data_IF_488904345050
#
_entry.id   IF_488904345050
#
_cell.length_a   1.000
_cell.length_b   1.000
_cell.length_c   1.000
_cell.angle_alpha   90.00
_cell.angle_beta   90.00
_cell.angle_gamma   90.00
#
_symmetry.space_group_name_H-M   'P 1'
#
loop_
_entity.id
_entity.type
_entity.pdbx_description
1 polymer ?
#
# COMPACT_ATOMS: atom_id res chain seq x y z
N UNK A 1 18.67 -26.58 -13.36
CA UNK A 1 19.07 -26.93 -14.64
C UNK A 1 18.60 -25.76 -15.60
N UNK A 2 18.95 -25.04 -16.21
CA UNK A 2 18.28 -23.85 -16.93
C UNK A 2 16.98 -24.01 -17.77
N UNK A 3 16.34 -23.81 -17.86
CA UNK A 3 15.23 -23.83 -18.28
C UNK A 3 15.06 -23.50 -19.34
N UNK A 4 14.82 -23.94 -20.75
CA UNK A 4 15.15 -23.72 -22.34
C UNK A 4 14.30 -22.17 -22.41
N UNK A 5 14.82 -21.74 -23.18
CA UNK A 5 14.15 -19.86 -24.16
C UNK A 5 12.61 -20.78 -24.86
N UNK A 6 12.94 -21.50 -24.76
CA UNK A 6 11.02 -22.35 -25.49
C UNK A 6 10.03 -22.37 -24.42
N UNK A 7 10.70 -22.64 -23.27
CA UNK A 7 9.65 -23.08 -22.37
C UNK A 7 9.30 -22.20 -21.78
N UNK A 8 10.10 -21.01 -21.36
CA UNK A 8 9.68 -20.06 -21.02
C UNK A 8 8.68 -19.36 -21.92
N UNK A 9 8.95 -18.90 -22.91
CA UNK A 9 7.92 -18.77 -23.64
C UNK A 9 6.53 -18.95 -24.08
N UNK A 10 7.03 -20.57 -23.77
CA UNK A 10 5.47 -21.62 -23.98
C UNK A 10 4.74 -21.02 -22.98
N UNK A 11 5.17 -20.50 -21.31
CA UNK A 11 4.69 -20.80 -20.35
C UNK A 11 4.43 -19.06 -20.37
N UNK A 12 4.77 -18.62 -20.76
CA UNK A 12 3.78 -17.00 -21.03
C UNK A 12 2.83 -16.95 -21.66
N UNK A 13 2.94 -17.22 -22.58
CA UNK A 13 1.80 -17.54 -23.79
C UNK A 13 0.57 -18.12 -22.94
N UNK A 14 0.68 -19.36 -21.96
CA UNK A 14 -0.31 -19.96 -21.37
C UNK A 14 -0.79 -18.98 -20.17
N UNK A 15 0.42 -18.62 -19.57
CA UNK A 15 0.02 -17.04 -18.57
C UNK A 15 -1.15 -16.31 -19.52
N UNK A 16 -0.88 -15.73 -20.60
CA UNK A 16 -1.69 -14.75 -21.00
C UNK A 16 -3.26 -15.08 -21.55
N UNK A 17 -3.05 -16.91 -21.98
CA UNK A 17 -4.45 -17.36 -22.27
C UNK A 17 -5.59 -17.41 -20.95
N UNK A 18 -4.67 -17.52 -20.31
CA UNK A 18 -5.42 -17.33 -18.11
C UNK A 18 -6.02 -15.89 -18.38
N UNK A 19 -5.05 -15.05 -18.63
CA UNK A 19 -5.57 -13.66 -18.49
C UNK A 19 -6.65 -13.59 -18.98
N UNK A 20 -6.65 -13.53 -20.15
CA UNK A 20 -7.87 -13.48 -21.13
C UNK A 20 -9.24 -14.18 -20.68
N UNK A 21 -9.07 -15.26 -20.16
CA UNK A 21 -10.23 -15.96 -19.72
C UNK A 21 -10.57 -15.45 -18.46
N UNK A 22 -9.78 -15.24 -17.57
CA UNK A 22 -10.05 -14.29 -16.23
C UNK A 22 -11.27 -12.77 -16.39
N UNK A 23 -10.83 -12.30 -17.46
CA UNK A 23 -11.77 -11.06 -17.93
C UNK A 23 -12.69 -11.02 -18.46
N UNK A 24 -13.72 -12.56 -18.73
CA UNK A 24 -14.88 -12.97 -19.48
C UNK A 24 -15.29 -13.60 -18.12
N UNK A 25 -16.76 -13.18 -18.04
CA UNK A 25 -17.24 -14.29 -17.14
C UNK A 25 -18.28 -14.84 -17.98
N UNK A 26 -18.29 -15.41 -19.33
CA UNK A 26 -18.58 -16.01 -20.24
C UNK A 26 -17.52 -17.34 -21.10
N UNK A 27 -17.60 -18.37 -21.47
CA UNK A 27 -17.04 -19.28 -22.36
C UNK A 27 -16.20 -18.89 -23.01
N UNK A 28 -14.86 -18.90 -23.37
CA UNK A 28 -14.57 -18.39 -24.65
C UNK A 28 -13.61 -19.43 -25.64
N UNK A 29 -14.06 -19.17 -27.16
CA UNK A 29 -13.32 -19.85 -27.79
C UNK A 29 -11.78 -19.88 -27.84
N UNK A 30 -11.11 -20.81 -28.78
CA UNK A 30 -9.83 -20.23 -29.48
C UNK A 30 -9.41 -19.30 -30.25
N UNK A 31 -10.46 -18.84 -31.23
CA UNK A 31 -10.91 -17.45 -32.19
C UNK A 31 -10.79 -16.52 -31.09
N UNK A 32 -11.70 -16.32 -30.19
CA UNK A 32 -12.11 -15.22 -29.40
C UNK A 32 -10.78 -14.75 -28.76
N UNK A 33 -9.78 -15.94 -28.10
CA UNK A 33 -8.75 -15.68 -27.00
C UNK A 33 -7.81 -15.31 -28.20
N UNK A 34 -7.69 -15.79 -29.34
CA UNK A 34 -6.33 -15.59 -30.32
C UNK A 34 -6.78 -14.31 -30.80
N UNK A 35 -7.93 -13.74 -30.84
CA UNK A 35 -8.15 -12.28 -31.39
C UNK A 35 -8.10 -11.16 -29.95
N UNK A 36 -8.21 -11.81 -28.88
CA UNK A 36 -8.19 -10.44 -27.60
C UNK A 36 -6.33 -10.77 -27.23
N UNK A 37 -5.48 -11.70 -27.66
CA UNK A 37 -4.19 -11.98 -27.36
C UNK A 37 -3.40 -10.88 -28.29
N UNK A 38 -3.90 -10.96 -29.51
CA UNK A 38 -3.33 -10.36 -30.97
C UNK A 38 -3.47 -8.78 -30.48
N UNK A 39 -4.68 -8.16 -29.99
CA UNK A 39 -5.04 -6.73 -29.42
C UNK A 39 -3.93 -6.87 -28.72
N UNK A 40 -3.52 -7.68 -27.40
CA UNK A 40 -2.63 -7.59 -26.72
C UNK A 40 -1.17 -7.30 -26.92
N UNK A 41 -0.71 -7.62 -28.16
CA UNK A 41 0.40 -7.88 -28.75
C UNK A 41 1.00 -9.49 -28.77
N UNK A 42 0.45 -10.26 -28.25
CA UNK A 42 0.83 -11.77 -28.43
C UNK A 42 -0.17 -11.84 -29.80
N UNK A 43 0.98 -12.46 -30.76
CA UNK A 43 0.39 -12.85 -32.33
C UNK A 43 0.80 -14.47 -32.42
N UNK A 44 -0.50 -15.02 -31.65
CA UNK A 44 -0.80 -16.46 -31.49
C UNK A 44 -1.77 -16.73 -32.52
N UNK A 45 -1.37 -17.97 -33.40
CA UNK A 45 -2.36 -18.86 -34.29
C UNK A 45 -3.38 -19.42 -33.22
N UNK A 46 -4.58 -19.49 -33.62
CA UNK A 46 -5.96 -19.87 -33.04
C UNK A 46 -5.73 -21.32 -32.72
N UNK A 47 -4.67 -22.45 -33.59
CA UNK A 47 -4.61 -23.66 -33.46
C UNK A 47 -3.44 -23.43 -32.32
N UNK A 48 -2.43 -22.43 -32.44
CA UNK A 48 -1.77 -22.68 -31.31
C UNK A 48 -2.35 -22.08 -29.40
N UNK A 49 -3.25 -21.69 -29.80
CA UNK A 49 -4.38 -21.39 -28.72
C UNK A 49 -4.88 -22.88 -28.40
N UNK A 50 -5.61 -23.04 -29.65
CA UNK A 50 -6.43 -24.55 -29.15
C UNK A 50 -5.53 -25.35 -28.18
N UNK A 51 -3.93 -25.77 -28.70
CA UNK A 51 -3.06 -26.82 -28.16
C UNK A 51 -2.80 -26.07 -26.87
N UNK A 52 -2.92 -25.18 -26.03
CA UNK A 52 -2.64 -24.55 -24.93
C UNK A 52 -3.90 -24.83 -24.06
N UNK A 53 -5.12 -24.51 -24.67
CA UNK A 53 -5.75 -24.33 -23.76
C UNK A 53 -6.59 -26.06 -23.40
N UNK A 54 -6.21 -27.27 -24.28
CA UNK A 54 -6.54 -28.18 -24.35
C UNK A 54 -5.32 -29.03 -22.91
N UNK A 55 -3.92 -28.01 -22.97
CA UNK A 55 -3.19 -28.57 -21.85
C UNK A 55 -3.18 -28.13 -20.81
N UNK A 56 -3.79 -26.97 -20.32
CA UNK A 56 -4.53 -26.30 -19.70
C UNK A 56 -5.71 -26.64 -18.46
N UNK A 57 -6.57 -27.36 -19.61
CA UNK A 57 -7.63 -28.35 -19.15
C UNK A 57 -7.23 -29.30 -18.77
N UNK A 58 -6.37 -30.11 -19.45
CA UNK A 58 -5.66 -31.44 -18.89
C UNK A 58 -4.66 -31.36 -17.23
N UNK A 59 -4.54 -29.96 -17.01
CA UNK A 59 -3.99 -29.47 -15.70
C UNK A 59 -4.91 -29.15 -14.86
N UNK A 60 -6.24 -28.88 -15.54
CA UNK A 60 -7.18 -28.66 -14.38
C UNK A 60 -7.08 -26.76 -14.13
N UNK A 61 -6.67 -26.40 -15.09
CA UNK A 61 -6.42 -24.75 -15.10
C UNK A 61 -7.62 -23.95 -15.69
N UNK A 62 -8.11 -24.63 -16.42
CA UNK A 62 -9.25 -23.96 -17.10
C UNK A 62 -10.01 -25.32 -17.24
N UNK A 63 -11.47 -24.68 -17.78
CA UNK A 63 -12.51 -25.88 -18.07
C UNK A 63 -13.28 -25.68 -19.26
N UNK A 64 -13.34 -27.26 -20.06
CA UNK A 64 -13.49 -27.29 -20.94
C UNK A 64 -15.19 -27.44 -21.45
N UNK A 65 -15.86 -26.49 -22.35
CA UNK A 65 -17.40 -26.72 -22.87
C UNK A 65 -17.52 -27.12 -24.25
N UNK A 66 -16.58 -27.33 -24.55
CA UNK A 66 -16.61 -28.04 -26.25
C UNK A 66 -16.80 -27.00 -27.11
N UNK A 67 -17.41 -26.98 -28.09
CA UNK A 67 -17.93 -25.72 -28.81
C UNK A 67 -18.15 -24.53 -28.36
N UNK A 68 -18.59 -24.46 -26.66
CA UNK A 68 -18.79 -23.37 -26.05
C UNK A 68 -17.17 -22.56 -26.05
N UNK A 69 -16.39 -23.06 -25.94
CA UNK A 69 -15.06 -22.80 -25.28
C UNK A 69 -14.49 -23.03 -24.09
N UNK A 70 -13.68 -22.38 -23.14
CA UNK A 70 -13.44 -22.40 -21.97
C UNK A 70 -13.37 -21.23 -20.75
N UNK A 71 -13.62 -21.70 -19.99
CA UNK A 71 -13.30 -20.73 -18.85
C UNK A 71 -12.48 -21.04 -17.76
N UNK A 72 -11.76 -19.79 -17.06
CA UNK A 72 -10.78 -20.00 -16.16
C UNK A 72 -11.42 -20.83 -14.98
N UNK A 73 -10.26 -21.61 -14.09
CA UNK A 73 -11.01 -22.47 -13.11
C UNK A 73 -10.44 -22.70 -11.41
N UNK A 74 -10.91 -22.01 -10.84
CA UNK A 74 -10.32 -21.86 -9.24
C UNK A 74 -8.75 -22.42 -9.42
N UNK A 75 -8.36 -23.41 -9.86
CA UNK A 75 -6.65 -23.82 -9.77
C UNK A 75 -6.00 -22.68 -10.74
N UNK A 76 -7.01 -22.39 -11.99
CA UNK A 76 -6.07 -20.95 -12.91
C UNK A 76 -5.76 -20.04 -12.13
N UNK A 77 -7.06 -19.46 -11.06
CA UNK A 77 -6.85 -18.31 -10.62
C UNK A 77 -6.04 -18.29 -9.90
N UNK A 78 -6.16 -19.49 -9.29
CA UNK A 78 -4.47 -19.46 -8.25
C UNK A 78 -3.04 -19.49 -8.49
N UNK A 79 -3.38 -20.27 -10.21
CA UNK A 79 -1.96 -20.56 -11.01
C UNK A 79 -1.36 -18.72 -11.20
N UNK A 80 -2.62 -18.21 -11.84
CA UNK A 80 -2.57 -16.60 -12.26
C UNK A 80 -1.62 -16.00 -10.87
N UNK A 81 -2.40 -15.99 -9.82
CA UNK A 81 -2.23 -14.99 -8.79
C UNK A 81 -0.31 -15.61 -8.54
N UNK A 82 -0.34 -16.73 -7.74
CA UNK A 82 1.03 -17.24 -8.22
C UNK A 82 2.15 -16.44 -8.84
N UNK A 83 1.81 -16.86 -10.11
CA UNK A 83 2.98 -16.25 -11.14
C UNK A 83 2.54 -14.06 -11.50
N UNK A 84 1.81 -13.94 -11.13
CA UNK A 84 1.40 -12.72 -10.80
C UNK A 84 2.20 -12.22 -9.78
N UNK A 85 2.78 -13.47 -8.65
CA UNK A 85 3.57 -12.13 -7.68
C UNK A 85 4.96 -11.93 -7.64
N UNK A 86 5.57 -12.99 -9.12
CA UNK A 86 7.23 -12.80 -9.65
C UNK A 86 6.99 -11.26 -10.45
N UNK A 87 6.11 -11.25 -10.95
CA UNK A 87 5.82 -10.21 -12.19
C UNK A 87 5.38 -8.78 -11.24
N UNK A 88 5.24 -8.92 -9.49
CA UNK A 88 4.89 -7.98 -8.88
C UNK A 88 6.10 -7.22 -7.98
N UNK A 89 7.12 -7.68 -8.16
CA UNK A 89 8.51 -7.46 -7.42
C UNK A 89 8.94 -6.18 -7.94
N UNK A 90 8.56 -4.81 -7.29
CA UNK A 90 8.31 -3.58 -7.70
C UNK A 90 7.18 -2.93 -8.40
N UNK A 91 6.34 -3.91 -7.91
CA UNK A 91 4.80 -3.00 -8.21
C UNK A 91 4.04 -2.10 -6.93
N UNK A 92 5.20 -2.20 -5.99
CA UNK A 92 5.00 -1.40 -4.80
C UNK A 92 5.29 0.27 -5.54
N UNK A 93 6.51 0.33 -5.80
CA UNK A 93 7.47 1.81 -6.49
C UNK A 93 6.52 1.72 -7.54
N UNK A 94 5.94 1.30 -8.88
CA UNK A 94 4.81 1.60 -9.59
C UNK A 94 3.34 2.46 -8.75
N UNK A 95 3.13 1.75 -8.12
CA UNK A 95 2.22 1.90 -6.87
C UNK A 95 2.38 3.17 -6.35
N UNK A 96 3.25 3.48 -5.50
CA UNK A 96 4.02 4.69 -4.92
C UNK A 96 3.60 6.04 -6.23
N UNK A 97 4.14 5.89 -7.36
CA UNK A 97 4.37 6.94 -8.32
C UNK A 97 3.03 7.17 -9.13
N UNK A 98 2.18 5.91 -9.32
CA UNK A 98 0.44 5.91 -9.90
C UNK A 98 0.00 7.05 -8.61
N UNK A 99 0.11 7.07 -7.50
CA UNK A 99 -0.95 7.26 -6.30
C UNK A 99 -0.21 8.83 -6.40
N UNK A 100 1.20 9.12 -6.17
CA UNK A 100 2.11 10.18 -5.55
C UNK A 100 0.83 11.21 -7.43
N UNK A 101 1.09 10.39 -8.13
CA UNK A 101 1.05 11.64 -9.56
C UNK A 101 -0.99 11.71 -9.31
N UNK A 102 -1.62 11.05 -8.94
CA UNK A 102 -3.04 10.93 -9.02
C UNK A 102 -3.68 11.85 -8.08
N UNK A 103 -2.85 11.69 -7.10
CA UNK A 103 -3.53 12.71 -5.76
C UNK A 103 -3.13 14.02 -6.25
N UNK A 104 -4.66 14.86 -6.09
CA UNK A 104 -4.96 16.36 -6.44
C UNK A 104 -4.77 17.42 -5.29
N UNK A 105 -4.85 17.20 -4.03
CA UNK A 105 -4.53 17.97 -3.16
C UNK A 105 -3.47 19.22 -3.04
N UNK A 106 -4.38 20.56 -2.91
CA UNK A 106 -3.50 21.66 -3.07
C UNK A 106 -3.73 21.82 -1.24
N UNK A 107 -2.18 22.27 -1.17
CA UNK A 107 -1.94 22.54 0.26
C UNK A 107 -1.90 24.09 0.35
N UNK A 108 -2.05 25.16 -0.38
CA UNK A 108 -2.37 26.34 -0.01
C UNK A 108 -4.10 26.64 0.50
N UNK A 109 -5.01 25.86 -0.60
CA UNK A 109 -6.13 25.56 -1.08
C UNK A 109 -7.01 25.31 0.33
N UNK A 110 -6.35 23.94 0.55
CA UNK A 110 -6.71 22.61 1.90
C UNK A 110 -7.65 22.19 0.39
N UNK A 111 -7.60 21.86 -0.51
CA UNK A 111 -8.81 21.15 -1.42
C UNK A 111 -8.35 20.00 -2.06
N UNK A 112 -8.80 18.99 -2.65
CA UNK A 112 -8.52 18.32 -3.40
C UNK A 112 -8.40 16.68 -2.66
N UNK A 113 -7.74 15.50 -3.15
CA UNK A 113 -7.62 14.41 -2.76
C UNK A 113 -6.35 14.22 -1.88
N UNK A 114 -6.69 13.60 -1.22
CA UNK A 114 -4.87 12.57 -0.48
C UNK A 114 -5.17 11.06 -0.87
N UNK A 115 -4.14 10.64 -0.32
CA UNK A 115 -3.87 9.28 -0.48
C UNK A 115 -4.04 8.38 0.88
N UNK A 116 -5.08 7.62 1.08
CA UNK A 116 -5.16 6.96 2.31
C UNK A 116 -5.05 5.85 2.44
N UNK A 117 -4.73 5.05 3.40
CA UNK A 117 -4.72 3.64 4.04
C UNK A 117 -5.90 3.11 4.49
N UNK A 118 -6.46 2.24 4.08
CA UNK A 118 -7.62 1.34 5.35
C UNK A 118 -7.49 0.66 5.76
N UNK A 119 -7.98 0.51 7.05
CA UNK A 119 -8.05 -1.32 7.84
C UNK A 119 -9.38 -1.22 7.97
N UNK A 120 -10.00 -2.47 7.82
CA UNK A 120 -11.39 -2.78 8.20
C UNK A 120 -11.64 -3.51 9.52
N UNK A 121 -12.53 -3.06 10.60
CA UNK A 121 -12.41 -2.84 11.69
C UNK A 121 -13.63 -3.22 12.07
N UNK A 122 -13.40 -4.18 13.23
CA UNK A 122 -15.16 -3.86 14.17
C UNK A 122 -14.52 -2.42 14.84
N UNK A 123 -16.15 -2.11 14.84
CA UNK A 123 -16.49 -0.96 15.88
C UNK A 123 -16.14 -0.91 17.08
N UNK A 124 -16.55 -2.26 18.11
CA UNK A 124 -16.26 -2.74 19.43
C UNK A 124 -14.72 -2.58 19.65
N UNK A 125 -14.31 -3.28 18.78
CA UNK A 125 -12.79 -3.93 19.28
C UNK A 125 -11.73 -2.62 18.70
N UNK A 126 -11.95 -1.73 18.10
CA UNK A 126 -11.77 0.07 18.14
C UNK A 126 -11.96 0.43 19.23
N UNK A 127 -13.04 0.63 20.06
CA UNK A 127 -13.83 1.45 21.25
C UNK A 127 -12.62 0.86 22.43
N UNK A 128 -12.50 -0.60 22.31
CA UNK A 128 -11.30 -0.88 23.79
C UNK A 128 -10.04 -0.25 23.63
N UNK A 129 -9.70 0.11 22.28
CA UNK A 129 -8.21 0.37 22.49
C UNK A 129 -8.10 2.05 21.96
N UNK A 130 -8.82 2.45 22.21
CA UNK A 130 -9.31 3.84 21.39
C UNK A 130 -8.52 5.04 21.98
N UNK A 131 -8.25 4.91 23.14
CA UNK A 131 -7.23 6.03 24.10
C UNK A 131 -5.87 5.20 23.41
N UNK A 132 -5.38 4.27 23.51
CA UNK A 132 -4.10 4.03 23.25
C UNK A 132 -3.97 4.29 21.14
N UNK A 133 -5.08 3.87 20.42
CA UNK A 133 -5.22 4.75 18.92
C UNK A 133 -4.62 6.04 18.91
N UNK A 134 -5.46 6.87 19.71
CA UNK A 134 -5.02 8.30 19.77
C UNK A 134 -4.11 8.76 19.99
N UNK A 135 -3.70 7.99 21.35
CA UNK A 135 -2.17 8.14 21.64
C UNK A 135 -1.20 8.42 20.99
N UNK A 136 -1.33 7.09 20.03
CA UNK A 136 0.12 6.76 18.92
C UNK A 136 0.15 8.41 17.81
N UNK A 137 -1.07 8.89 17.61
CA UNK A 137 -1.81 10.09 16.88
C UNK A 137 -0.78 11.39 17.86
N UNK A 138 -1.27 11.24 19.02
CA UNK A 138 -0.64 12.21 20.12
C UNK A 138 0.66 12.57 20.18
N UNK A 139 0.93 11.37 20.42
CA UNK A 139 2.69 11.29 20.00
C UNK A 139 3.55 11.25 19.09
N UNK A 140 3.12 11.76 17.80
CA UNK A 140 3.58 11.82 16.79
C UNK A 140 4.11 10.88 15.97
N UNK A 141 3.25 9.50 16.39
CA UNK A 141 3.73 8.17 15.65
C UNK A 141 2.66 8.13 14.64
N UNK A 142 1.53 8.47 13.95
CA UNK A 142 0.79 8.50 12.92
C UNK A 142 1.32 9.34 11.90
N UNK A 143 0.68 9.28 10.81
CA UNK A 143 1.09 10.25 9.80
C UNK A 143 -0.20 11.39 9.71
N UNK A 144 0.33 12.66 10.21
CA UNK A 144 -0.70 13.81 10.59
C UNK A 144 -1.74 14.07 11.92
N UNK A 145 -2.57 14.24 12.23
CA UNK A 145 -3.42 14.39 12.73
C UNK A 145 -5.06 13.86 12.19
N UNK A 146 -5.29 13.29 11.26
CA UNK A 146 -6.39 13.48 10.91
C UNK A 146 -6.51 11.87 10.25
N UNK A 147 -7.78 11.73 9.88
CA UNK A 147 -8.21 9.82 9.64
C UNK A 147 -9.64 10.67 9.27
N UNK A 148 -10.22 9.60 8.78
CA UNK A 148 -11.88 9.38 8.06
C UNK A 148 -11.97 8.20 8.62
N UNK A 149 -13.76 7.56 8.85
CA UNK A 149 -14.40 6.90 8.90
C UNK A 149 -15.19 6.33 7.64
N UNK A 150 -15.19 5.34 7.30
CA UNK A 150 -15.84 5.29 6.56
C UNK A 150 -17.06 3.70 6.67
N UNK A 151 -18.05 4.40 5.81
CA UNK A 151 -19.61 3.42 6.73
C UNK A 151 -19.37 2.19 5.71
N UNK A 152 -20.61 1.27 6.23
CA UNK A 152 -21.01 -0.49 5.66
C UNK A 152 -21.38 0.24 4.50
N UNK A 153 -20.74 -0.65 3.75
CA UNK A 153 -21.01 -0.34 2.07
C UNK A 153 -20.42 0.45 1.07
N UNK A 154 -19.52 1.48 2.00
CA UNK A 154 -18.61 2.48 1.16
C UNK A 154 -17.57 1.27 0.64
N UNK A 155 -17.09 1.72 -0.52
CA UNK A 155 -16.07 1.36 -1.38
C UNK A 155 -14.88 2.78 -1.53
N UNK A 156 -13.53 1.97 -1.33
CA UNK A 156 -12.31 2.96 -1.37
C UNK A 156 -11.32 2.26 -1.94
N UNK A 157 -11.45 2.73 -3.23
CA UNK A 157 -10.37 2.15 -4.42
C UNK A 157 -10.58 0.49 -4.55
N UNK A 158 -9.88 -0.50 -3.84
CA UNK A 158 -10.21 -1.90 -3.74
C UNK A 158 -10.40 -2.51 -2.14
N UNK A 159 -11.32 -1.39 -1.92
CA UNK A 159 -11.75 -1.92 -0.17
C UNK A 159 -13.31 -1.37 0.25
N UNK A 160 -14.08 -2.61 0.17
CA UNK A 160 -15.22 -2.64 0.36
C UNK A 160 -15.61 -2.68 2.07
N UNK A 161 -16.52 -2.29 2.44
CA UNK A 161 -16.53 -1.79 4.31
C UNK A 161 -17.93 -2.84 4.12
N UNK A 162 -17.32 -4.30 5.04
CA UNK A 162 -18.35 -5.24 5.29
C UNK A 162 -19.65 -4.51 6.41
N UNK A 163 -20.55 -4.91 6.28
CA UNK A 163 -21.68 -5.05 6.91
C UNK A 163 -21.31 -4.73 8.34
N UNK A 164 -21.80 -3.83 9.65
CA UNK A 164 -21.44 -4.32 10.62
C UNK A 164 -20.13 -4.08 11.19
N UNK A 165 -19.31 -3.66 10.00
CA UNK A 165 -17.45 -3.08 10.44
C UNK A 165 -17.29 -1.61 9.65
N UNK A 166 -16.32 -0.92 9.96
CA UNK A 166 -16.34 0.28 9.16
C UNK A 166 -14.68 0.32 8.93
N UNK A 167 -14.48 1.26 7.73
CA UNK A 167 -13.39 1.45 7.52
C UNK A 167 -12.43 2.42 8.51
N UNK A 168 -11.29 2.01 9.16
CA UNK A 168 -10.26 3.40 9.22
C UNK A 168 -9.47 3.62 8.68
N UNK A 169 -10.17 4.66 7.93
CA UNK A 169 -8.54 4.98 7.07
C UNK A 169 -7.68 6.17 7.35
N UNK A 170 -6.55 6.25 7.53
CA UNK A 170 -5.38 7.24 7.63
C UNK A 170 -4.97 7.68 6.84
N UNK A 171 -3.99 8.92 6.52
CA UNK A 171 -3.09 9.47 5.69
C UNK A 171 -2.15 8.50 5.19
N UNK A 172 -1.97 8.28 3.86
CA UNK A 172 -1.00 7.50 4.15
C UNK A 172 0.97 8.96 3.73
N UNK A 173 1.94 7.90 4.10
CA UNK A 173 2.78 8.32 4.27
C UNK A 173 3.21 9.15 2.42
N UNK A 174 3.37 8.43 1.64
CA UNK A 174 3.33 8.83 0.25
C UNK A 174 2.38 10.55 -0.24
N UNK A 175 1.36 10.81 0.76
CA UNK A 175 0.65 11.88 0.73
C UNK A 175 1.93 13.06 0.62
N UNK A 176 3.04 13.20 1.17
CA UNK A 176 3.79 14.44 1.56
C UNK A 176 4.84 13.86 -0.15
N UNK A 177 4.96 12.76 -0.56
CA UNK A 177 5.74 12.61 -1.64
C UNK A 177 5.23 13.56 -2.94
N UNK A 178 3.31 13.85 -3.05
CA UNK A 178 2.73 14.31 -4.13
C UNK A 178 2.66 15.54 -3.58
N UNK A 179 3.21 16.24 -2.37
CA UNK A 179 2.72 17.52 -2.29
C UNK A 179 4.55 17.86 -2.71
N UNK A 180 5.40 17.39 -2.59
CA UNK A 180 7.01 17.66 -2.88
C UNK A 180 7.14 17.47 -4.65
N UNK A 181 6.16 16.47 -5.03
CA UNK A 181 6.42 16.75 -6.50
C UNK A 181 5.49 17.92 -7.11
N UNK A 182 4.63 18.76 -6.70
CA UNK A 182 3.87 19.93 -7.30
C UNK A 182 5.03 21.05 -6.77
N UNK A 183 5.76 20.81 -5.80
CA UNK A 183 6.86 21.99 -6.18
C UNK A 183 7.87 21.60 -6.29
N UNK A 184 8.01 20.75 -7.62
CA UNK A 184 8.99 20.72 -8.20
C UNK A 184 9.93 19.51 -7.68
N UNK A 185 10.32 19.06 -6.59
CA UNK A 185 10.59 18.13 -5.88
C UNK A 185 10.81 16.44 -5.75
N UNK A 186 11.75 16.17 -6.71
CA UNK A 186 11.75 14.76 -6.99
C UNK A 186 12.37 13.69 -5.52
N UNK A 187 11.04 13.19 -5.05
CA UNK A 187 11.29 11.77 -4.22
C UNK A 187 11.11 11.09 -4.49
N UNK A 188 12.76 9.97 -4.07
CA UNK A 188 13.29 8.50 -4.26
C UNK A 188 13.16 7.72 -3.23
N UNK A 189 11.52 6.91 -3.02
CA UNK A 189 10.79 6.11 -1.89
C UNK A 189 11.64 4.76 -1.94
N UNK A 190 12.84 4.40 -0.95
CA UNK A 190 14.27 3.70 -0.77
C UNK A 190 13.05 2.16 -0.33
N UNK A 191 12.72 2.42 1.43
CA UNK A 191 12.12 1.12 2.23
C UNK A 191 10.76 1.95 3.00
N UNK A 192 10.00 0.75 3.73
CA UNK A 192 9.70 0.73 4.67
C UNK A 192 9.98 0.15 5.72
N UNK A 193 10.26 0.42 6.64
CA UNK A 193 10.60 -0.71 8.13
C UNK A 193 10.45 -0.05 9.58
N UNK A 194 10.83 -0.93 10.46
CA UNK A 194 10.83 -0.77 11.74
C UNK A 194 11.50 0.23 12.52
N UNK A 195 11.37 0.85 12.81
CA UNK A 195 12.01 2.51 13.56
C UNK A 195 11.85 2.21 15.08
N UNK A 196 13.15 1.78 15.29
CA UNK A 196 13.21 1.90 17.03
C UNK A 196 13.48 2.85 17.85
N UNK A 197 12.70 3.09 18.83
CA UNK A 197 12.60 4.28 19.63
C UNK A 197 13.67 3.61 20.74
N UNK A 198 14.36 5.04 21.40
CA UNK A 198 14.31 5.32 22.74
C UNK A 198 14.30 6.24 23.57
N UNK A 199 13.68 6.48 24.64
CA UNK A 199 13.12 7.50 25.10
C UNK A 199 12.22 8.83 24.55
N UNK A 200 11.47 8.12 23.37
CA UNK A 200 10.63 8.80 22.41
C UNK A 200 11.84 9.77 21.32
N UNK A 201 13.12 8.90 21.38
CA UNK A 201 14.17 9.84 19.70
C UNK A 201 14.07 8.14 18.92
N UNK A 202 13.99 8.72 17.85
CA UNK A 202 14.93 7.49 17.02
C UNK A 202 16.10 7.31 16.64
N UNK A 203 16.36 6.25 16.62
CA UNK A 203 18.22 5.24 17.12
C UNK A 203 18.20 5.08 15.74
N UNK A 204 17.35 4.01 15.58
CA UNK A 204 18.10 3.21 13.90
C UNK A 204 16.95 2.43 13.44
N UNK A 205 16.62 2.06 12.31
CA UNK A 205 15.83 0.76 11.43
C UNK A 205 16.26 -0.25 12.27
N UNK A 206 15.50 -1.56 12.89
CA UNK A 206 15.50 -2.60 13.24
C UNK A 206 15.42 -3.69 11.88
N UNK A 207 14.30 -3.40 10.95
CA UNK A 207 14.07 -3.99 10.04
C UNK A 207 13.89 -3.09 8.56
N UNK A 208 13.92 -3.34 7.40
CA UNK A 208 13.68 -2.81 6.56
C UNK A 208 13.08 -3.80 5.40
N UNK A 209 12.31 -3.20 4.74
CA UNK A 209 11.96 -4.19 3.17
C UNK A 209 12.23 -2.65 2.48
N UNK A 210 12.94 -2.87 1.47
CA UNK A 210 13.10 -2.38 -0.11
C UNK A 210 11.41 -1.90 -1.12
N UNK A 211 11.09 -1.37 -1.59
CA UNK A 211 9.86 -1.28 -1.94
C UNK A 211 9.87 -1.90 -3.61
N UNK A 212 11.12 -1.53 -4.31
CA UNK A 212 11.50 -2.21 -5.52
C UNK A 212 11.71 -3.92 -5.80
N UNK A 213 12.05 -4.38 -4.43
CA UNK A 213 12.20 -5.69 -3.54
C UNK A 213 10.60 -6.24 -3.19
N UNK A 214 9.54 -5.53 -3.52
CA UNK A 214 8.31 -6.25 -2.82
C UNK A 214 7.57 -6.08 -3.07
N UNK A 215 5.91 -6.69 -3.38
CA UNK A 215 4.56 -6.45 -3.72
C UNK A 215 3.61 -6.56 -3.17
N UNK A 216 4.27 -6.50 -1.60
CA UNK A 216 3.17 -5.77 -0.31
C UNK A 216 3.77 -5.06 0.46
N UNK A 217 3.10 -4.03 0.58
CA UNK A 217 3.55 -2.74 1.69
C UNK A 217 3.86 -3.52 2.36
N UNK A 218 5.43 -3.27 3.50
CA UNK A 218 6.59 -4.06 4.74
C UNK A 218 5.73 -3.49 6.00
N UNK A 219 5.08 -2.55 5.96
CA UNK A 219 4.07 -2.00 7.26
C UNK A 219 2.52 -2.76 7.12
N UNK A 220 1.84 -3.62 6.37
CA UNK A 220 1.27 -4.37 6.45
C UNK A 220 1.92 -5.95 7.15
N UNK A 221 2.94 -6.13 6.45
CA UNK A 221 3.69 -7.08 6.52
C UNK A 221 3.86 -7.35 8.52
N UNK A 222 4.62 -6.27 9.06
CA UNK A 222 5.12 -6.28 9.89
C UNK A 222 4.36 -6.06 11.56
N UNK A 223 2.97 -5.34 10.79
CA UNK A 223 1.52 -5.02 11.44
C UNK A 223 1.53 -6.49 12.06
N UNK A 224 0.88 -7.21 10.96
CA UNK A 224 0.31 -8.16 11.06
C UNK A 224 0.54 -9.59 11.26
N UNK A 225 2.56 -9.19 11.68
CA UNK A 225 3.60 -10.24 11.83
C UNK A 225 3.71 -9.84 13.53
N UNK A 226 2.94 -9.18 14.58
CA UNK A 226 3.45 -8.00 15.80
C UNK A 226 4.42 -7.94 16.00
N UNK A 227 5.36 -7.45 14.93
CA UNK A 227 6.41 -6.92 15.09
C UNK A 227 6.52 -5.80 15.92
N UNK A 228 5.69 -4.86 15.74
CA UNK A 228 5.95 -3.39 16.52
C UNK A 228 5.74 -3.74 17.56
N UNK A 229 6.28 -2.76 18.32
CA UNK A 229 5.71 -2.02 19.49
C UNK A 229 5.49 -0.87 19.93
N UNK A 230 4.03 -0.45 19.30
CA UNK A 230 3.26 1.37 19.97
C UNK A 230 3.06 1.47 21.36
N UNK A 231 2.59 0.31 21.77
CA UNK A 231 2.45 -0.04 23.43
C UNK A 231 3.87 0.68 24.42
N UNK A 232 4.86 0.21 24.38
CA UNK A 232 6.12 0.70 25.09
C UNK A 232 6.18 2.69 24.21
N UNK A 233 6.16 2.93 22.99
CA UNK A 233 6.51 3.74 22.09
C UNK A 233 5.63 5.04 22.93
N UNK A 234 3.81 4.51 23.61
CA UNK A 234 3.57 5.58 23.90
C UNK A 234 3.54 5.97 25.37
N UNK A 235 3.67 4.48 26.03
CA UNK A 235 4.06 4.76 27.50
C UNK A 235 5.38 5.30 27.90
N UNK A 236 6.01 4.75 27.61
CA UNK A 236 7.53 4.72 27.93
C UNK A 236 8.58 5.66 26.93
N UNK A 237 8.04 5.79 25.52
CA UNK A 237 8.98 6.33 24.78
C UNK A 237 9.73 5.04 24.09
N UNK A 238 9.93 3.95 24.46
CA UNK A 238 11.05 2.85 23.97
C UNK A 238 9.59 1.76 23.16
N UNK A 239 9.95 1.81 22.07
CA UNK A 239 9.28 0.82 21.10
C UNK A 239 9.84 0.61 19.59
N UNK A 240 9.34 0.16 18.81
CA UNK A 240 9.03 -0.10 16.98
C UNK A 240 8.15 0.16 16.73
N UNK A 241 8.26 1.32 16.02
CA UNK A 241 7.21 2.18 14.87
C UNK A 241 7.50 2.13 13.64
N UNK A 242 6.18 2.33 12.74
CA UNK A 242 6.54 2.09 11.39
C UNK A 242 6.95 3.52 10.61
N UNK A 243 7.97 3.35 10.07
CA UNK A 243 8.65 4.60 9.13
C UNK A 243 9.08 3.75 7.82
N UNK A 244 9.12 5.17 7.12
CA UNK A 244 9.98 4.68 5.70
C UNK A 244 10.92 5.83 5.72
N UNK A 245 11.93 5.62 4.77
CA UNK A 245 12.78 6.53 3.97
C UNK A 245 12.77 6.73 2.76
N UNK A 246 13.36 8.02 2.41
CA UNK A 246 13.33 8.44 1.40
C UNK A 246 14.36 8.98 1.08
N UNK A 247 14.80 9.71 -0.50
CA UNK A 247 15.88 10.57 -0.72
C UNK A 247 15.56 12.00 -1.15
N UNK A 248 16.14 12.92 -1.32
CA UNK A 248 15.32 13.99 -2.02
C UNK A 248 16.66 14.63 -2.48
N UNK A 249 16.78 15.74 -3.69
CA UNK A 249 17.87 16.63 -3.45
C UNK A 249 18.51 17.24 -2.10
N UNK A 250 19.85 17.60 -2.34
CA UNK A 250 19.82 18.39 -0.98
C UNK A 250 19.92 19.94 -0.98
N UNK A 251 19.73 20.41 -2.10
CA UNK A 251 19.29 21.64 -2.58
C UNK A 251 17.66 21.88 -1.88
N UNK A 252 17.44 21.14 -2.18
CA UNK A 252 15.77 21.02 -1.56
C UNK A 252 15.69 20.86 -0.20
N UNK A 253 16.10 20.30 0.62
CA UNK A 253 16.57 20.61 1.99
C UNK A 253 15.29 21.23 2.44
N UNK A 254 15.73 22.68 2.80
CA UNK A 254 15.05 23.63 3.24
C UNK A 254 13.67 23.59 3.10
N UNK A 255 13.39 23.89 1.51
CA UNK A 255 11.85 24.08 1.13
C UNK A 255 10.94 22.74 1.54
N UNK A 256 11.60 21.55 1.65
CA UNK A 256 11.30 20.18 2.05
C UNK A 256 10.54 20.60 3.81
N UNK A 257 11.75 21.29 4.85
CA UNK A 257 11.52 21.27 5.95
C UNK A 257 10.23 22.44 6.56
N UNK A 258 10.41 23.81 5.49
CA UNK A 258 9.20 24.63 5.34
C UNK A 258 8.26 24.03 4.90
N UNK A 259 7.74 23.05 3.91
CA UNK A 259 6.61 22.51 3.26
C UNK A 259 5.96 21.63 4.33
N UNK A 260 6.56 21.04 4.88
CA UNK A 260 6.57 20.24 6.46
C UNK A 260 5.78 20.60 7.55
N UNK A 261 6.62 21.73 7.87
CA UNK A 261 5.89 22.62 8.80
C UNK A 261 4.38 23.35 7.97
N UNK A 262 4.80 23.84 7.05
CA UNK A 262 3.38 23.96 6.43
C UNK A 262 1.88 22.70 6.42
N UNK A 263 2.38 21.44 6.24
CA UNK A 263 1.48 20.62 6.37
C UNK A 263 1.43 19.38 7.79
N UNK A 264 1.86 20.17 8.66
CA UNK A 264 2.08 20.10 10.16
C UNK A 264 0.51 21.29 10.82
N UNK A 265 0.72 22.44 10.64
CA UNK A 265 -0.18 22.87 10.93
C UNK A 265 -1.28 22.87 10.33
N UNK A 266 -2.02 21.77 9.36
CA UNK A 266 -3.14 21.59 8.46
C UNK A 266 -3.22 19.74 9.58
N UNK A 267 -2.40 19.19 10.36
CA UNK A 267 -3.01 17.92 10.52
C UNK A 267 -2.11 17.10 9.49
N UNK A 268 -1.23 17.64 8.61
CA UNK A 268 -0.53 15.91 7.31
C UNK A 268 1.06 15.92 7.92
N UNK A 269 1.26 16.76 8.94
CA UNK A 269 2.60 16.53 9.38
C UNK A 269 3.23 14.68 9.75
N UNK A 270 4.39 14.51 9.30
CA UNK A 270 4.76 13.15 9.37
C UNK A 270 6.27 13.18 9.58
N UNK A 271 7.44 13.71 9.23
CA UNK A 271 8.44 13.92 8.90
C UNK A 271 9.05 13.58 10.46
N UNK A 272 10.15 12.37 11.00
CA UNK A 272 10.53 12.49 11.65
C UNK A 272 12.26 12.46 11.99
N UNK A 273 12.69 12.55 11.15
CA UNK A 273 13.70 13.38 10.82
C UNK A 273 14.46 13.78 9.30
N UNK A 274 15.27 14.82 9.18
CA UNK A 274 15.87 15.29 8.19
C UNK A 274 17.44 15.11 8.31
N UNK A 275 18.08 14.26 7.41
CA UNK A 275 19.64 14.27 7.16
C UNK A 275 20.44 15.53 7.17
N UNK A 276 21.67 15.30 7.17
CA UNK A 276 22.36 16.67 6.43
C UNK A 276 22.98 16.20 5.01
N UNK A 277 22.89 16.76 4.24
CA UNK A 277 23.35 17.02 2.85
C UNK A 277 24.75 15.36 2.66
N UNK A 278 24.35 14.58 1.65
CA UNK A 278 25.31 13.58 1.06
C UNK A 278 26.03 12.70 2.73
N UNK A 279 25.45 12.74 3.51
CA UNK A 279 25.46 12.21 5.16
C UNK A 279 24.75 11.30 5.60
N UNK A 280 24.99 10.10 6.15
CA UNK A 280 24.23 8.92 6.26
C UNK A 280 22.45 9.48 7.57
N UNK A 281 22.01 8.94 7.43
CA UNK A 281 20.64 9.30 8.81
C UNK A 281 20.24 7.47 9.02
N UNK A 282 20.65 7.99 10.60
CA UNK A 282 20.51 7.05 11.62
C UNK A 282 21.17 5.50 10.71
N UNK A 283 22.53 5.54 10.39
CA UNK A 283 23.34 4.79 9.87
C UNK A 283 23.04 4.28 8.18
N UNK A 284 22.34 4.64 7.98
CA UNK A 284 21.48 5.02 6.70
C UNK A 284 22.38 5.37 5.42
N UNK A 285 23.12 4.81 4.90
CA UNK A 285 23.30 5.48 3.82
C UNK A 285 22.91 6.21 2.54
N UNK A 286 23.50 7.38 2.70
CA UNK A 286 22.60 8.35 1.59
C UNK A 286 23.55 8.82 0.18
N UNK A 287 22.97 8.63 -0.83
CA UNK A 287 23.78 8.66 -2.55
C UNK A 287 24.31 10.48 -2.07
N UNK A 288 25.58 10.65 -2.77
CA UNK A 288 26.01 12.13 -2.72
C UNK A 288 24.82 13.17 -4.19
N UNK A 289 24.83 14.31 -3.46
CA UNK A 289 24.04 15.19 -3.66
C UNK A 289 22.50 15.40 -3.30
N UNK A 290 22.53 13.96 -2.48
CA UNK A 290 21.16 13.84 -1.81
C UNK A 290 21.33 13.98 -0.40
N UNK A 291 19.50 14.38 0.17
CA UNK A 291 19.63 14.24 1.73
C UNK A 291 18.49 12.96 1.84
N UNK A 292 18.48 12.24 3.33
CA UNK A 292 17.44 11.20 3.31
C UNK A 292 16.48 11.61 4.45
N UNK A 293 15.46 11.47 4.55
CA UNK A 293 14.28 11.58 5.24
C UNK A 293 13.24 10.75 5.82
N UNK A 294 13.18 10.84 6.91
CA UNK A 294 12.07 9.60 8.04
C UNK A 294 11.11 10.02 8.18
N UNK A 295 9.79 9.27 7.44
CA UNK A 295 8.88 9.79 7.22
C UNK A 295 7.45 8.56 7.89
N UNK A 296 7.24 9.01 9.35
CA UNK A 296 6.23 7.99 9.72
C UNK A 296 5.09 7.43 9.08
N UNK A 297 4.81 6.02 8.88
CA UNK A 297 3.81 5.45 8.60
C UNK A 297 2.57 5.19 8.96
N UNK A 298 1.62 5.58 7.94
CA UNK A 298 0.26 5.80 8.31
C UNK A 298 -0.24 4.95 8.62
N UNK A 299 -0.02 3.84 8.71
CA UNK A 299 -0.90 2.37 8.98
C UNK A 299 -0.38 2.23 10.75
N UNK A 300 0.40 3.11 11.27
CA UNK A 300 0.81 3.27 12.72
C UNK A 300 -0.24 2.84 13.47
N UNK A 301 -1.13 4.08 13.43
CA UNK A 301 -2.39 3.76 14.97
C UNK A 301 -2.87 2.72 14.51
N UNK A 302 -3.32 1.90 13.35
CA UNK A 302 -4.18 0.65 13.66
C UNK A 302 -3.53 -0.84 14.41
N UNK A 303 -2.22 -0.47 14.12
CA UNK A 303 -0.88 -1.40 14.68
C UNK A 303 -1.39 -2.03 16.00
N UNK A 304 -2.16 -1.16 17.25
CA UNK A 304 -2.63 -1.02 18.53
C UNK A 304 -3.49 -2.49 18.60
N UNK A 305 -3.92 -2.63 17.62
CA UNK A 305 -4.98 -3.70 17.45
C UNK A 305 -4.59 -5.00 17.61
N UNK A 306 -3.63 -5.03 16.44
CA UNK A 306 -2.73 -6.37 16.30
C UNK A 306 -2.17 -6.62 17.28
N UNK A 307 -1.05 -5.73 18.26
CA UNK A 307 -0.38 -5.60 19.14
C UNK A 307 -1.59 -6.40 21.04
N UNK A 308 -2.79 -6.59 20.58
CA UNK A 308 -3.80 -6.32 21.46
C UNK A 308 -4.54 -7.59 21.59
N UNK A 309 -4.27 -8.06 20.35
CA UNK A 309 -4.85 -9.68 19.75
C UNK A 309 -5.89 -9.21 18.71
N UNK A 310 -6.59 -8.15 17.88
CA UNK A 310 -7.22 -8.42 17.86
C UNK A 310 -6.94 -7.95 15.96
N UNK A 311 -6.91 -8.90 15.31
CA UNK A 311 -6.91 -9.54 13.67
C UNK A 311 -7.10 -7.83 13.06
N UNK A 312 -6.66 -7.53 12.12
CA UNK A 312 -6.96 -6.09 11.37
C UNK A 312 -6.65 -6.64 10.01
N UNK A 313 -7.61 -6.36 8.78
CA UNK A 313 -7.75 -6.30 7.40
C UNK A 313 -6.98 -4.87 7.37
N UNK A 314 -5.84 -4.95 6.43
CA UNK A 314 -5.61 -3.35 6.44
C UNK A 314 -4.93 -3.20 4.55
N UNK A 315 -5.51 -2.64 4.44
CA UNK A 315 -4.60 -2.11 2.79
C UNK A 315 -3.66 -1.14 2.79
N UNK A 316 -2.52 -0.86 2.45
CA UNK A 316 -2.17 0.41 2.66
C UNK A 316 -2.25 1.17 0.89
N UNK A 317 -2.02 2.15 0.33
CA UNK A 317 -2.21 2.70 -1.01
C UNK A 317 -3.90 2.62 -1.31
N UNK A 318 -4.59 2.56 -0.42
CA UNK A 318 -6.28 1.68 -0.70
C UNK A 318 -6.86 2.35 -2.09
N UNK A 319 -6.07 3.97 -2.01
CA UNK A 319 -7.15 4.93 -2.99
C UNK A 319 -6.96 6.35 -2.20
N UNK A 320 -7.82 7.18 -2.87
CA UNK A 320 -8.02 8.44 -3.29
C UNK A 320 -9.24 9.07 -1.94
N UNK A 321 -9.06 10.13 -1.39
CA UNK A 321 -10.14 10.22 -0.33
C UNK A 321 -10.53 11.95 -0.69
N UNK A 322 -11.54 12.71 -0.20
CA UNK A 322 -11.49 13.74 -0.45
C UNK A 322 -10.61 14.47 1.17
N UNK A 323 -9.95 15.63 0.81
CA UNK A 323 -9.34 16.45 2.12
C UNK A 323 -10.56 16.45 3.49
N UNK A 324 -11.91 16.78 2.87
CA UNK A 324 -12.82 17.60 3.60
C UNK A 324 -13.67 16.67 4.04
N UNK A 325 -13.27 15.33 3.91
CA UNK A 325 -13.86 13.96 4.49
C UNK A 325 -13.20 13.78 5.80
N UNK A 326 -11.92 14.40 6.12
CA UNK A 326 -10.99 14.08 6.90
C UNK A 326 -11.65 14.56 8.37
N UNK A 327 -12.09 14.11 9.42
CA UNK A 327 -12.08 14.51 10.75
C UNK A 327 -10.64 14.33 11.45
N UNK A 328 -10.47 15.31 12.53
CA UNK A 328 -8.99 15.18 13.47
C UNK A 328 -9.48 13.95 14.43
N UNK A 329 -8.25 13.55 14.61
CA UNK A 329 -8.33 12.32 15.91
C UNK A 329 -8.76 12.60 16.93
N UNK A 330 -9.52 14.01 17.15
CA UNK A 330 -10.11 14.65 18.62
C UNK A 330 -11.38 14.41 18.64
N UNK A 331 -11.99 13.95 17.45
CA UNK A 331 -13.25 14.25 16.84
C UNK A 331 -13.45 12.50 16.73
N UNK A 332 -12.28 11.56 17.04
CA UNK A 332 -12.90 10.29 16.51
C UNK A 332 -13.66 9.27 17.56
N UNK A 333 -13.18 9.61 18.73
CA UNK A 333 -14.22 9.16 20.44
C UNK A 333 -15.70 9.42 19.76
N UNK A 334 -16.14 10.98 19.27
CA UNK A 334 -17.52 11.15 18.77
C UNK A 334 -17.96 10.16 18.06
N UNK A 335 -17.18 10.59 16.91
CA UNK A 335 -17.52 9.94 15.52
C UNK A 335 -17.76 8.05 15.78
N UNK A 336 -16.88 7.57 16.38
CA UNK A 336 -17.51 5.95 16.36
C UNK A 336 -18.20 5.40 17.60
N UNK A 337 -18.85 6.36 18.18
CA UNK A 337 -20.30 6.12 19.26
C UNK A 337 -21.43 6.07 18.38
N UNK A 338 -21.67 6.44 16.89
CA UNK A 338 -22.54 6.25 16.19
C UNK A 338 -22.44 4.80 15.28
N UNK A 339 -21.69 3.79 15.82
CA UNK A 339 -21.47 2.89 15.35
C UNK A 339 -21.04 1.86 16.77
N UNK A 340 -21.24 2.11 17.80
CA UNK A 340 -21.55 1.14 18.71
C UNK A 340 -23.25 1.39 19.29
N UNK A 341 -23.82 0.16 19.72
CA UNK A 341 -24.98 -0.14 19.81
C UNK A 341 -25.10 0.31 20.97
#
# INVERSE_FOLDING_TARGET
MPVSRREERKSRHRMEILRVLRKSQQPLTSGEIAEALASAGYLLSERTVRLYLNELDREGLTISYGHRGHTISEKGLAELRIAQTVQRVGYLSARIDEMTYKMTFDLERRTGTVVVNTSVVNPRDLAQCLDAVCQVFYKGYGMGRRLAILEPGETIGGVQIPAGKIGFCTICSITFNSVLLKHGIPTASRFGGLLELRDGKPVRFAEIIHYDGTSIDPLEIFIRSRMTNYRGAITDGNGLIGASFREIPEDARDVVIHLEEEMARIGLGGIMAVGLPSQPLLGIPVISGRVGVIVIAGLNPIAILEEIGYQVYSRALSGLLDFSRLITVDDLPEVLQKYLP
#
